data_IF_571696647387
#
_entry.id   IF_571696647387
#
_cell.length_a   1.000
_cell.length_b   1.000
_cell.length_c   1.000
_cell.angle_alpha   90.00
_cell.angle_beta   90.00
_cell.angle_gamma   90.00
#
_symmetry.space_group_name_H-M   'P 1'
#
loop_
_entity.id
_entity.type
_entity.pdbx_description
1 polymer ?
#
# COMPACT_ATOMS: atom_id res chain seq x y z
N UNK A 1 25.09 -29.01 34.59
CA UNK A 1 24.72 -29.28 32.89
C UNK A 1 23.31 -29.70 33.12
N UNK A 2 22.32 -29.82 34.37
CA UNK A 2 21.03 -30.43 34.31
C UNK A 2 20.04 -29.07 34.34
N UNK A 3 20.78 -27.83 34.93
CA UNK A 3 19.77 -26.53 34.69
C UNK A 3 19.37 -25.82 33.02
N UNK A 4 20.70 -26.06 32.77
CA UNK A 4 20.89 -25.29 30.91
C UNK A 4 19.85 -26.00 29.92
N UNK A 5 19.68 -27.35 29.99
CA UNK A 5 18.45 -28.25 29.18
C UNK A 5 17.03 -27.81 30.13
N UNK A 6 16.64 -27.34 31.27
CA UNK A 6 15.54 -26.93 31.95
C UNK A 6 14.83 -25.53 31.03
N UNK A 7 15.93 -24.84 31.36
CA UNK A 7 15.67 -23.48 30.55
C UNK A 7 15.34 -23.31 29.26
N UNK A 8 16.02 -24.46 28.72
CA UNK A 8 15.86 -24.82 27.18
C UNK A 8 14.27 -25.38 26.53
N UNK A 9 14.21 -26.45 27.38
CA UNK A 9 12.95 -26.89 27.38
C UNK A 9 12.04 -26.23 27.62
N UNK A 10 12.01 -25.60 28.56
CA UNK A 10 10.73 -24.35 28.97
C UNK A 10 10.20 -23.12 27.80
N UNK A 11 11.95 -22.86 27.78
CA UNK A 11 11.70 -21.81 25.83
C UNK A 11 11.51 -22.63 24.72
N UNK A 12 11.93 -23.89 24.50
CA UNK A 12 11.17 -24.47 23.97
C UNK A 12 9.24 -24.64 23.40
N UNK A 13 8.73 -25.02 24.92
CA UNK A 13 7.42 -25.34 25.40
C UNK A 13 6.81 -24.01 24.93
N UNK A 14 7.56 -22.91 25.68
CA UNK A 14 7.20 -21.35 25.36
C UNK A 14 7.02 -20.52 23.72
N UNK A 15 8.06 -21.14 23.10
CA UNK A 15 8.03 -21.16 21.91
C UNK A 15 7.15 -22.16 20.85
N UNK A 16 6.81 -23.03 21.35
CA UNK A 16 6.80 -24.27 20.66
C UNK A 16 4.86 -23.63 20.70
N UNK A 17 4.62 -23.02 21.68
CA UNK A 17 3.28 -22.69 21.99
C UNK A 17 2.98 -21.30 20.93
N UNK A 18 3.70 -20.32 21.03
CA UNK A 18 3.95 -19.47 20.32
C UNK A 18 3.40 -19.69 18.76
N UNK A 19 4.21 -20.72 18.39
CA UNK A 19 4.31 -20.80 17.20
C UNK A 19 2.79 -21.76 16.70
N UNK A 20 2.29 -22.62 17.41
CA UNK A 20 1.00 -23.70 17.16
C UNK A 20 0.34 -22.58 17.38
N UNK A 21 0.21 -21.38 18.53
CA UNK A 21 -0.73 -20.31 18.09
C UNK A 21 -1.18 -19.24 17.02
N UNK A 22 0.23 -18.89 16.16
CA UNK A 22 0.17 -18.85 14.75
C UNK A 22 0.38 -19.86 13.88
N UNK A 23 0.24 -21.29 14.00
CA UNK A 23 -0.31 -22.22 12.96
C UNK A 23 -1.89 -22.04 13.25
N UNK A 24 -2.23 -21.96 14.54
CA UNK A 24 -3.97 -22.09 14.50
C UNK A 24 -4.75 -20.51 13.84
N UNK A 25 -3.81 -19.74 13.88
CA UNK A 25 -4.78 -18.52 13.56
C UNK A 25 -4.60 -18.27 11.77
N UNK A 26 -4.27 -19.62 10.93
CA UNK A 26 -4.43 -19.75 9.98
C UNK A 26 -5.50 -20.53 9.45
N UNK A 27 -5.94 -20.78 10.14
CA UNK A 27 -7.53 -21.43 10.02
C UNK A 27 -8.59 -20.75 10.43
N UNK A 28 -9.65 -20.63 9.33
CA UNK A 28 -10.90 -19.55 9.50
C UNK A 28 -12.28 -21.11 10.30
N UNK A 29 -12.97 -19.26 11.07
CA UNK A 29 -14.05 -20.45 11.86
C UNK A 29 -14.30 -19.85 12.78
N UNK A 30 -15.43 -18.52 12.91
CA UNK A 30 -16.70 -18.64 13.68
C UNK A 30 -16.23 -18.12 14.94
N UNK A 31 -17.41 -17.32 15.47
CA UNK A 31 -17.46 -16.39 16.91
C UNK A 31 -17.39 -17.26 18.19
N UNK A 32 -17.38 -18.47 18.32
CA UNK A 32 -16.83 -19.77 19.72
C UNK A 32 -15.53 -19.75 19.81
N UNK A 33 -14.70 -19.18 18.97
CA UNK A 33 -13.12 -18.95 18.74
C UNK A 33 -12.64 -17.74 19.64
N UNK A 34 -13.19 -16.63 19.33
CA UNK A 34 -13.30 -15.67 20.40
C UNK A 34 -12.72 -15.41 21.80
N UNK A 35 -13.98 -16.36 22.11
CA UNK A 35 -14.52 -16.91 23.44
C UNK A 35 -13.22 -17.66 23.90
N UNK A 36 -12.78 -18.60 23.41
CA UNK A 36 -11.72 -19.47 23.76
C UNK A 36 -10.50 -18.82 23.37
N UNK A 37 -9.97 -17.76 22.37
CA UNK A 37 -8.80 -17.56 22.47
C UNK A 37 -8.90 -16.50 23.85
N UNK A 38 -9.93 -15.64 24.46
CA UNK A 38 -9.94 -15.34 25.68
C UNK A 38 -9.23 -16.08 26.86
N UNK A 39 -10.33 -16.87 26.79
CA UNK A 39 -10.39 -17.81 27.77
C UNK A 39 -8.83 -18.47 27.81
N UNK A 40 -8.14 -18.75 26.95
CA UNK A 40 -6.49 -19.39 26.88
C UNK A 40 -5.67 -18.33 27.35
N UNK A 41 -5.72 -16.49 26.43
CA UNK A 41 -4.92 -15.82 26.96
C UNK A 41 -5.16 -15.53 28.49
N UNK A 42 -6.31 -15.55 28.94
CA UNK A 42 -6.49 -15.59 30.30
C UNK A 42 -5.34 -16.81 31.50
N UNK A 43 -5.68 -17.74 30.67
CA UNK A 43 -4.90 -18.89 30.99
C UNK A 43 -3.83 -18.76 30.79
N UNK A 44 -3.13 -17.96 30.04
CA UNK A 44 -1.71 -17.98 30.07
C UNK A 44 -1.18 -16.62 30.57
N UNK A 45 -2.01 -15.50 30.99
CA UNK A 45 -1.76 -14.76 32.14
C UNK A 45 -1.66 -15.40 33.44
N UNK A 46 -2.59 -16.23 33.71
CA UNK A 46 -2.70 -16.95 35.51
C UNK A 46 -0.94 -17.82 35.51
N UNK A 47 -1.03 -18.70 33.80
CA UNK A 47 0.82 -19.03 34.24
C UNK A 47 1.61 -18.18 34.65
N UNK A 48 1.75 -17.17 33.64
CA UNK A 48 2.61 -16.36 34.02
C UNK A 48 2.60 -15.76 35.29
N UNK A 49 1.56 -15.55 35.51
CA UNK A 49 1.59 -14.42 37.49
C UNK A 49 2.42 -16.07 37.98
N UNK A 50 1.58 -17.12 38.10
CA UNK A 50 2.40 -17.96 38.38
C UNK A 50 3.92 -18.48 38.74
N UNK A 51 4.31 -18.40 37.55
CA UNK A 51 5.95 -18.16 37.11
C UNK A 51 6.59 -17.06 37.39
N UNK A 52 5.92 -15.79 37.60
CA UNK A 52 6.30 -14.64 38.50
C UNK A 52 6.60 -15.13 39.86
N UNK A 53 5.12 -15.67 40.54
CA UNK A 53 5.29 -15.53 41.91
C UNK A 53 6.41 -16.94 42.63
N UNK A 54 6.95 -17.52 41.50
CA UNK A 54 7.91 -18.76 41.39
C UNK A 54 9.20 -17.87 41.55
N UNK A 55 9.50 -17.16 40.59
CA UNK A 55 10.91 -16.56 40.33
C UNK A 55 10.74 -15.48 40.82
N UNK A 56 10.17 -14.93 42.04
CA UNK A 56 10.14 -13.79 43.24
C UNK A 56 11.01 -14.68 44.02
N UNK A 57 10.20 -15.76 44.15
CA UNK A 57 11.32 -16.85 45.76
C UNK A 57 12.35 -17.19 45.55
N UNK A 58 12.93 -16.95 44.06
CA UNK A 58 14.40 -17.75 43.45
C UNK A 58 15.30 -15.81 43.37
N UNK A 59 14.68 -14.88 43.77
CA UNK A 59 15.54 -13.60 43.86
C UNK A 59 15.73 -13.21 41.92
N UNK A 60 14.92 -13.58 41.02
CA UNK A 60 15.34 -13.56 39.67
C UNK A 60 14.24 -11.97 39.23
N UNK A 61 14.84 -11.01 38.84
CA UNK A 61 14.33 -9.94 38.67
C UNK A 61 13.74 -10.19 36.78
N UNK A 62 12.90 -9.95 36.47
CA UNK A 62 11.90 -10.85 35.65
C UNK A 62 11.54 -8.98 34.62
N UNK A 63 11.87 -7.97 35.09
CA UNK A 63 11.82 -6.52 34.54
C UNK A 63 11.53 -6.29 33.03
N UNK A 64 12.44 -6.88 32.29
CA UNK A 64 12.79 -6.68 30.81
C UNK A 64 11.88 -7.64 30.45
N UNK A 65 11.06 -8.71 30.31
CA UNK A 65 10.08 -10.25 30.20
C UNK A 65 9.25 -9.11 30.60
N UNK A 66 8.96 -9.33 31.62
CA UNK A 66 7.62 -8.29 31.92
C UNK A 66 7.18 -7.06 31.23
N UNK A 67 7.75 -6.26 31.10
CA UNK A 67 7.64 -5.00 30.06
C UNK A 67 7.72 -5.55 29.02
N UNK A 68 8.18 -6.54 27.81
CA UNK A 68 8.06 -7.09 26.90
C UNK A 68 6.51 -7.61 26.99
N UNK A 69 6.58 -8.11 27.93
CA UNK A 69 4.75 -9.07 28.01
C UNK A 69 3.66 -7.95 28.00
N UNK A 70 3.76 -7.08 29.04
CA UNK A 70 3.20 -6.19 29.28
C UNK A 70 2.74 -4.82 27.65
N UNK A 71 4.20 -4.56 26.85
CA UNK A 71 4.15 -4.15 25.55
C UNK A 71 2.94 -4.66 24.54
N UNK A 72 3.45 -6.23 24.71
CA UNK A 72 2.97 -7.46 23.88
C UNK A 72 1.32 -7.20 23.94
N UNK A 73 0.96 -7.31 25.31
CA UNK A 73 -0.35 -7.11 25.93
C UNK A 73 -1.43 -5.50 25.81
N UNK A 74 -0.55 -4.93 25.70
CA UNK A 74 -0.54 -2.96 25.40
C UNK A 74 -1.29 -3.20 23.54
N UNK A 75 -0.19 -3.88 22.92
CA UNK A 75 -0.25 -3.98 21.68
C UNK A 75 -1.81 -4.69 21.07
N UNK A 76 -1.41 -5.32 21.61
CA UNK A 76 -2.57 -6.25 21.39
C UNK A 76 -4.02 -5.76 21.68
N UNK A 77 -4.24 -4.95 23.23
CA UNK A 77 -5.43 -4.31 23.51
C UNK A 77 -5.94 -3.57 22.43
N UNK A 78 -4.67 -2.29 22.14
CA UNK A 78 -4.89 -1.49 21.17
C UNK A 78 -5.38 -2.04 19.66
N UNK A 79 -4.67 -3.24 19.18
CA UNK A 79 -5.28 -4.06 18.20
C UNK A 79 -6.61 -4.58 18.26
N UNK A 80 -7.36 -4.58 19.46
CA UNK A 80 -8.62 -5.01 19.91
C UNK A 80 -9.52 -3.54 19.85
N UNK A 81 -9.00 -2.11 20.40
CA UNK A 81 -9.76 -1.36 20.68
C UNK A 81 -9.78 -0.42 19.50
N UNK A 82 -9.15 -0.59 18.08
CA UNK A 82 -9.15 0.13 17.19
C UNK A 82 -10.70 -0.93 16.25
N UNK A 83 -10.67 -1.99 16.46
CA UNK A 83 -11.85 -1.98 15.63
C UNK A 83 -13.79 -1.82 16.13
N UNK A 84 -13.37 -1.42 17.76
CA UNK A 84 -14.89 -0.66 18.12
C UNK A 84 -14.80 0.52 18.21
N UNK A 85 -14.18 1.77 17.34
CA UNK A 85 -14.34 3.03 17.53
C UNK A 85 -14.55 3.33 15.70
N UNK A 86 -14.29 2.69 14.58
CA UNK A 86 -14.74 2.45 13.37
C UNK A 86 -16.22 2.66 12.62
N UNK A 87 -17.17 1.98 14.18
CA UNK A 87 -18.65 1.77 14.30
C UNK A 87 -19.33 2.76 15.12
N UNK A 88 -18.50 4.29 15.31
CA UNK A 88 -19.18 5.24 16.30
C UNK A 88 -19.51 6.14 15.42
N UNK A 89 -19.31 6.24 14.26
CA UNK A 89 -19.62 7.37 13.23
C UNK A 89 -20.35 7.95 11.86
N UNK A 90 -21.00 6.56 11.50
CA UNK A 90 -22.28 6.70 11.03
C UNK A 90 -21.88 6.87 9.27
N UNK A 91 -20.94 7.05 8.62
CA UNK A 91 -20.52 7.45 7.63
C UNK A 91 -18.85 7.56 7.53
N UNK A 92 -18.62 7.09 6.53
CA UNK A 92 -16.76 7.35 6.55
C UNK A 92 -17.28 8.29 5.12
N UNK A 93 -15.92 9.27 5.06
CA UNK A 93 -15.80 10.19 3.82
C UNK A 93 -14.81 9.72 2.91
N UNK A 94 -14.75 9.39 1.92
CA UNK A 94 -14.23 9.09 0.59
C UNK A 94 -14.69 10.28 -0.37
N UNK A 95 -13.61 10.73 -0.71
CA UNK A 95 -13.08 11.59 -2.42
C UNK A 95 -14.68 12.49 -1.74
N UNK A 96 -14.56 13.22 -0.85
CA UNK A 96 -15.66 14.22 -0.57
C UNK A 96 -17.16 13.58 -0.37
N UNK A 97 -17.77 12.31 -0.42
CA UNK A 97 -18.74 12.11 -0.08
C UNK A 97 -18.50 11.24 0.89
N UNK A 98 -19.66 11.03 1.43
CA UNK A 98 -20.63 9.96 2.49
C UNK A 98 -20.68 8.77 2.22
N UNK A 99 -19.69 7.49 2.62
CA UNK A 99 -20.01 6.61 2.35
C UNK A 99 -20.58 5.39 3.76
N UNK A 100 -21.54 4.44 3.55
CA UNK A 100 -22.27 4.11 4.34
C UNK A 100 -21.29 2.68 5.32
N UNK A 101 -20.56 2.73 6.06
CA UNK A 101 -20.07 1.59 6.84
C UNK A 101 -20.19 1.29 7.97
N UNK A 102 -21.80 1.60 8.14
CA UNK A 102 -22.42 1.33 9.96
C UNK A 102 -22.84 -0.24 10.37
N UNK A 103 -22.88 -0.17 8.88
CA UNK A 103 -23.71 -1.83 9.04
C UNK A 103 -22.84 -2.81 9.78
N UNK A 104 -23.48 -3.92 10.82
CA UNK A 104 -22.33 -5.03 11.58
C UNK A 104 -21.58 -5.41 10.51
N UNK A 105 -22.27 -6.35 9.36
CA UNK A 105 -21.64 -6.89 8.01
C UNK A 105 -20.30 -6.24 7.21
N UNK A 106 -20.85 -4.63 7.12
CA UNK A 106 -19.86 -3.56 6.50
C UNK A 106 -18.82 -3.06 7.12
N UNK A 107 -18.79 -3.84 8.79
CA UNK A 107 -17.66 -3.18 9.59
C UNK A 107 -17.19 -4.51 9.74
N UNK A 108 -17.41 -5.76 10.30
CA UNK A 108 -16.88 -6.70 10.17
C UNK A 108 -15.78 -7.27 8.92
N UNK A 109 -16.20 -6.55 7.62
CA UNK A 109 -15.48 -7.09 6.32
C UNK A 109 -14.44 -5.66 6.30
N UNK A 110 -15.09 -4.65 6.64
CA UNK A 110 -13.61 -3.48 7.53
C UNK A 110 -12.45 -4.35 8.21
N UNK A 111 -12.96 -4.67 9.16
CA UNK A 111 -12.21 -5.29 9.96
C UNK A 111 -11.17 -6.47 9.42
N UNK A 112 -11.76 -7.50 8.47
CA UNK A 112 -11.15 -8.39 7.81
C UNK A 112 -10.37 -7.75 6.93
N UNK A 113 -10.71 -6.92 6.26
CA UNK A 113 -9.78 -6.45 5.13
C UNK A 113 -8.55 -5.27 6.38
N UNK A 114 -8.73 -5.01 7.00
CA UNK A 114 -7.02 -4.29 8.04
C UNK A 114 -6.40 -5.67 8.19
N UNK A 115 -7.00 -6.66 8.85
CA UNK A 115 -5.84 -8.10 9.17
C UNK A 115 -5.34 -8.47 7.77
N UNK A 116 -6.16 -8.57 6.58
CA UNK A 116 -5.26 -8.97 5.83
C UNK A 116 -4.38 -8.01 5.06
N UNK A 117 -4.78 -6.76 4.99
CA UNK A 117 -3.63 -5.53 4.30
C UNK A 117 -2.69 -5.58 4.94
N UNK A 118 -2.72 -5.68 6.62
CA UNK A 118 -1.59 -5.66 7.56
C UNK A 118 -0.90 -7.25 7.44
N UNK A 119 -1.32 -8.11 7.40
CA UNK A 119 -0.70 -9.26 6.83
C UNK A 119 0.53 -9.62 5.84
N UNK A 120 0.34 -8.51 5.03
CA UNK A 120 1.37 -8.19 3.54
C UNK A 120 2.11 -6.36 4.35
N UNK A 121 2.35 -6.78 5.71
CA UNK A 121 3.24 -5.18 6.18
C UNK A 121 4.97 -4.98 5.13
N UNK A 122 5.29 -6.44 5.05
CA UNK A 122 6.57 -5.64 4.04
C UNK A 122 6.39 -4.60 2.87
N UNK A 123 5.03 -5.52 2.30
CA UNK A 123 5.15 -4.52 0.85
C UNK A 123 4.26 -3.26 1.18
N UNK A 124 3.34 -3.59 2.04
CA UNK A 124 2.76 -2.43 2.25
C UNK A 124 3.69 -0.99 2.84
N UNK A 125 4.57 -1.34 3.27
CA UNK A 125 5.40 -0.13 3.89
C UNK A 125 6.53 0.54 2.74
N UNK A 126 7.07 -0.57 1.71
CA UNK A 126 7.43 -0.13 0.53
C UNK A 126 6.35 0.36 -0.50
N UNK A 127 5.44 0.42 -0.57
CA UNK A 127 4.48 0.68 -1.04
C UNK A 127 3.73 2.33 -0.44
N UNK A 128 3.11 2.28 0.57
CA UNK A 128 3.09 3.54 1.27
C UNK A 128 4.56 4.47 1.10
N UNK A 129 5.59 4.25 1.18
CA UNK A 129 7.45 4.88 1.01
C UNK A 129 6.99 5.51 -0.55
N UNK A 130 7.01 4.40 -1.98
CA UNK A 130 6.81 4.84 -3.10
C UNK A 130 5.46 5.71 -3.26
N UNK A 131 4.29 5.73 -2.69
CA UNK A 131 2.95 6.14 -2.58
C UNK A 131 3.45 8.17 -2.57
N UNK A 132 3.93 8.48 -1.53
CA UNK A 132 4.34 9.73 -1.56
C UNK A 132 5.41 10.30 -2.26
N UNK A 133 5.86 9.64 -3.38
CA UNK A 133 6.80 10.00 -4.78
C UNK A 133 5.45 10.28 -5.58
N UNK A 134 4.06 9.76 -5.87
CA UNK A 134 3.41 9.63 -6.87
C UNK A 134 2.32 10.39 -5.92
N UNK A 135 1.42 10.78 -4.75
CA UNK A 135 0.81 11.22 -4.24
C UNK A 135 0.35 13.19 -4.88
N UNK A 136 1.60 14.15 -4.56
CA UNK A 136 1.51 14.68 -5.23
C UNK A 136 1.25 14.88 -6.91
N UNK A 137 1.73 14.42 -7.46
CA UNK A 137 1.05 14.85 -9.18
C UNK A 137 -0.40 14.17 -9.01
N UNK A 138 -1.38 13.04 -8.16
CA UNK A 138 -2.07 12.75 -8.33
C UNK A 138 -3.04 13.79 -7.69
N UNK A 139 -2.49 14.34 -6.48
CA UNK A 139 -3.21 15.25 -5.78
C UNK A 139 -3.34 16.78 -6.62
N UNK A 140 -2.70 17.26 -7.42
CA UNK A 140 -2.61 18.11 -8.37
C UNK A 140 -3.78 18.27 -9.49
N UNK A 141 -3.75 16.64 -10.04
CA UNK A 141 -4.76 16.18 -11.06
C UNK A 141 -5.98 16.11 -10.72
N UNK A 142 -6.17 14.86 -9.62
CA UNK A 142 -7.45 15.35 -9.02
C UNK A 142 -8.13 16.37 -8.86
N UNK A 143 -7.64 17.49 -7.70
CA UNK A 143 -8.28 18.48 -7.66
C UNK A 143 -8.63 19.72 -8.86
N UNK A 144 -7.93 19.70 -9.67
CA UNK A 144 -7.68 20.09 -11.11
C UNK A 144 -9.49 19.23 -11.87
N UNK A 145 -9.65 18.65 -11.64
CA UNK A 145 -10.41 17.39 -12.12
C UNK A 145 -11.54 17.85 -11.26
N UNK A 146 -11.76 18.66 -10.04
CA UNK A 146 -12.57 18.59 -9.07
C UNK A 146 -13.37 16.48 -8.04
N UNK A 147 -12.12 15.93 -8.37
CA UNK A 147 -12.05 14.94 -8.29
C UNK A 147 -11.57 14.47 -6.73
N UNK A 148 -12.12 14.11 -5.85
CA UNK A 148 -11.38 13.71 -4.21
C UNK A 148 -10.12 12.88 -4.23
N UNK A 149 -9.33 13.75 -3.14
CA UNK A 149 -8.09 12.83 -3.43
C UNK A 149 -8.26 10.98 -2.98
N UNK A 150 -9.04 10.47 -2.34
CA UNK A 150 -9.04 9.13 -2.20
C UNK A 150 -8.98 8.09 -3.12
N UNK A 151 -9.20 8.25 -4.40
CA UNK A 151 -9.07 7.67 -5.18
C UNK A 151 -7.69 7.68 -5.80
N UNK A 152 -7.18 8.22 -5.17
CA UNK A 152 -5.46 7.96 -5.32
C UNK A 152 -4.65 6.31 -4.15
N UNK A 153 -5.63 6.35 -3.45
CA UNK A 153 -5.46 4.88 -2.94
C UNK A 153 -5.63 3.47 -3.47
N UNK A 154 -5.80 3.72 -5.03
CA UNK A 154 -6.89 2.34 -5.67
C UNK A 154 -5.54 2.22 -6.34
N UNK A 155 -4.40 3.11 -6.58
CA UNK A 155 -3.11 3.03 -7.18
C UNK A 155 -2.34 1.94 -6.50
N UNK A 156 -2.54 2.59 -4.52
CA UNK A 156 -1.40 1.59 -3.60
C UNK A 156 -2.45 0.52 -3.59
N UNK A 157 -3.27 -0.06 -3.72
CA UNK A 157 -4.33 -1.16 -3.52
C UNK A 157 -4.02 -2.18 -4.42
N UNK A 158 -3.95 -1.49 -6.00
CA UNK A 158 -4.08 -2.46 -6.99
C UNK A 158 -2.55 -3.07 -7.02
N UNK A 159 -1.15 -2.52 -6.43
CA UNK A 159 0.03 -2.58 -6.28
C UNK A 159 0.57 -3.07 -5.13
N UNK A 160 -0.57 -3.45 -4.23
CA UNK A 160 -0.37 -4.53 -3.26
C UNK A 160 -0.99 -5.48 -3.41
N UNK A 161 -2.65 -5.99 -3.82
CA UNK A 161 -2.71 -6.76 -4.38
C UNK A 161 -2.36 -7.81 -5.40
N UNK A 162 -1.56 -7.28 -6.51
CA UNK A 162 -0.67 -7.42 -7.40
C UNK A 162 -1.46 -8.26 -8.33
N UNK A 163 -0.74 -9.72 -8.96
CA UNK A 163 -1.48 -10.59 -9.86
C UNK A 163 -2.24 -11.37 -9.16
N UNK A 164 -2.40 -11.28 -7.94
CA UNK A 164 -3.62 -12.86 -7.26
C UNK A 164 -4.79 -12.21 -7.46
N UNK A 165 -5.50 -11.26 -7.90
CA UNK A 165 -6.62 -10.41 -7.67
C UNK A 165 -7.16 -10.22 -9.15
N UNK A 166 -5.98 -10.27 -10.26
CA UNK A 166 -6.57 -10.43 -12.03
C UNK A 166 -8.06 -10.50 -12.18
N UNK A 167 -8.70 -10.17 -12.42
CA UNK A 167 -10.46 -9.80 -13.10
C UNK A 167 -9.89 -10.96 -14.49
N UNK A 168 -10.71 -11.60 -14.66
CA UNK A 168 -10.68 -12.36 -15.76
C UNK A 168 -10.38 -12.00 -16.64
N UNK A 169 -10.54 -10.82 -17.15
CA UNK A 169 -9.95 -9.84 -18.10
C UNK A 169 -8.95 -9.49 -18.48
N UNK A 170 -7.98 -10.30 -17.82
CA UNK A 170 -6.66 -9.99 -17.78
C UNK A 170 -6.10 -8.38 -17.62
N UNK A 171 -6.94 -7.57 -17.24
CA UNK A 171 -6.29 -6.20 -17.01
C UNK A 171 -5.77 -5.69 -15.60
N UNK A 172 -4.36 -5.73 -15.47
CA UNK A 172 -3.75 -4.72 -14.82
C UNK A 172 -4.12 -3.31 -15.10
N UNK A 173 -4.74 -3.00 -14.21
CA UNK A 173 -4.90 -1.24 -13.94
C UNK A 173 -3.70 -0.69 -14.47
N UNK A 174 -3.43 -0.12 -15.40
CA UNK A 174 -2.44 0.70 -15.76
C UNK A 174 -2.31 1.71 -14.53
N UNK A 175 -2.88 2.02 -13.52
CA UNK A 175 -2.86 2.87 -12.55
C UNK A 175 -1.89 2.52 -11.06
N UNK A 176 -1.51 0.99 -11.49
CA UNK A 176 -0.43 0.39 -10.28
C UNK A 176 0.84 1.36 -10.15
N UNK A 177 1.26 1.71 -8.78
CA UNK A 177 1.84 2.28 -8.53
C UNK A 177 3.59 1.09 -8.52
N UNK A 178 4.48 1.24 -9.33
CA UNK A 178 5.60 0.56 -9.94
C UNK A 178 6.97 1.03 -9.13
N UNK A 179 7.69 -0.11 -8.96
CA UNK A 179 9.11 0.00 -8.59
C UNK A 179 9.90 0.50 -9.90
N UNK A 180 9.62 1.72 -10.71
CA UNK A 180 10.24 2.65 -11.71
C UNK A 180 10.84 3.93 -11.02
N UNK A 181 10.90 4.49 -10.02
CA UNK A 181 10.88 5.29 -9.22
C UNK A 181 11.86 6.56 -10.05
N UNK A 182 12.20 6.29 -11.46
CA UNK A 182 12.85 7.34 -11.79
C UNK A 182 11.98 8.94 -12.41
N UNK A 183 12.51 9.16 -12.84
CA UNK A 183 11.30 10.48 -13.97
C UNK A 183 10.61 10.01 -14.92
N UNK A 184 11.26 8.63 -14.69
CA UNK A 184 10.50 8.28 -16.80
C UNK A 184 9.03 7.55 -16.16
N UNK A 185 9.34 6.49 -15.25
CA UNK A 185 8.54 6.14 -14.37
C UNK A 185 7.23 7.05 -13.69
N UNK A 186 7.74 8.15 -13.20
CA UNK A 186 6.91 9.30 -13.10
C UNK A 186 6.25 9.76 -13.94
N UNK A 187 7.04 10.48 -14.99
CA UNK A 187 5.82 10.72 -16.01
C UNK A 187 5.32 9.70 -16.61
N UNK A 188 5.36 8.23 -16.93
CA UNK A 188 4.46 7.14 -17.38
C UNK A 188 2.70 6.95 -15.92
N UNK A 189 3.32 7.44 -14.85
CA UNK A 189 2.27 7.45 -13.80
C UNK A 189 1.46 8.43 -14.24
N UNK A 190 2.34 9.69 -14.39
CA UNK A 190 1.39 11.15 -14.93
C UNK A 190 0.38 10.71 -15.90
N UNK A 191 0.90 10.28 -16.93
CA UNK A 191 -0.23 10.05 -17.96
C UNK A 191 -1.46 9.02 -17.68
N UNK A 192 -0.45 7.85 -16.81
CA UNK A 192 -1.58 6.71 -16.58
C UNK A 192 -2.52 7.79 -15.16
N UNK A 193 -1.94 8.74 -14.46
CA UNK A 193 -3.01 9.36 -14.16
C UNK A 193 -4.04 10.35 -14.50
N UNK A 194 -3.34 11.15 -15.78
CA UNK A 194 -4.45 11.88 -16.40
C UNK A 194 -5.99 10.58 -16.91
N UNK A 195 -5.62 9.54 -17.73
CA UNK A 195 -5.93 8.28 -18.15
C UNK A 195 -7.19 8.15 -16.68
N UNK A 196 -6.69 7.83 -15.54
CA UNK A 196 -7.52 6.91 -14.16
C UNK A 196 -8.19 8.45 -13.86
N UNK A 197 -7.91 9.97 -13.55
CA UNK A 197 -8.47 10.97 -13.60
C UNK A 197 -10.17 11.17 -14.88
N UNK A 198 -9.61 11.05 -16.08
CA UNK A 198 -10.72 11.42 -17.35
C UNK A 198 -11.97 9.31 -16.53
N UNK A 199 -11.11 8.50 -16.10
CA UNK A 199 -12.02 7.38 -16.07
C UNK A 199 -12.65 7.28 -14.92
N UNK A 200 -12.47 7.90 -13.56
CA UNK A 200 -13.17 8.25 -12.80
C UNK A 200 -14.15 9.09 -12.88
N UNK A 201 -13.97 10.07 -13.31
CA UNK A 201 -14.73 11.73 -13.46
C UNK A 201 -15.91 11.49 -13.93
N UNK A 202 -15.94 10.29 -15.46
CA UNK A 202 -16.69 9.51 -16.41
C UNK A 202 -17.41 8.87 -15.49
N UNK A 203 -17.12 7.76 -14.62
CA UNK A 203 -18.02 6.37 -13.66
C UNK A 203 -18.34 7.14 -12.76
N UNK A 204 -17.88 8.42 -11.90
CA UNK A 204 -18.51 8.88 -11.11
C UNK A 204 -19.99 10.28 -11.69
N UNK A 205 -20.09 10.45 -12.83
CA UNK A 205 -21.25 10.69 -13.58
C UNK A 205 -22.49 9.65 -13.99
N UNK A 206 -21.93 8.81 -14.74
CA UNK A 206 -22.43 7.54 -15.10
C UNK A 206 -23.38 6.79 -13.43
N UNK A 207 -22.94 6.87 -12.60
CA UNK A 207 -23.40 6.67 -11.16
C UNK A 207 -23.78 7.17 -10.35
N UNK A 208 -23.83 8.79 -10.62
CA UNK A 208 -24.22 9.72 -9.59
C UNK A 208 -23.63 9.59 -8.74
N UNK A 209 -22.27 9.83 -8.32
CA UNK A 209 -21.60 10.06 -7.44
C UNK A 209 -21.71 9.03 -6.15
N UNK A 210 -22.32 7.44 -6.67
CA UNK A 210 -22.19 6.16 -5.90
C UNK A 210 -20.38 5.85 -5.97
N UNK A 211 -19.87 6.00 -4.85
CA UNK A 211 -18.71 6.02 -4.89
C UNK A 211 -18.34 4.59 -4.72
N UNK A 212 -18.73 3.41 -4.24
CA UNK A 212 -18.57 2.17 -4.13
C UNK A 212 -19.29 1.23 -5.48
N UNK A 213 -19.89 1.89 -6.05
CA UNK A 213 -20.25 1.38 -7.46
C UNK A 213 -19.44 2.10 -8.42
N UNK A 214 -18.40 3.59 -8.64
CA UNK A 214 -17.64 3.71 -9.18
C UNK A 214 -16.42 2.95 -9.10
N UNK A 215 -15.61 2.92 -7.72
CA UNK A 215 -14.76 2.45 -7.34
C UNK A 215 -14.88 0.45 -8.41
N UNK A 216 -15.72 0.02 -7.96
CA UNK A 216 -16.01 -1.30 -8.27
C UNK A 216 -16.07 -1.10 -10.51
N UNK A 217 -16.84 -0.50 -10.89
CA UNK A 217 -16.51 -0.13 -12.25
C UNK A 217 -15.48 0.24 -12.75
N UNK A 218 -14.54 1.00 -12.13
CA UNK A 218 -13.40 1.11 -12.69
C UNK A 218 -12.11 -0.38 -12.23
N UNK A 219 -12.59 -1.13 -11.06
CA UNK A 219 -12.11 -2.52 -11.29
C UNK A 219 -12.54 -3.57 -11.81
N UNK A 220 -13.21 -3.87 -11.92
CA UNK A 220 -14.28 -4.95 -12.63
C UNK A 220 -14.57 -4.14 -13.98
N UNK A 221 -14.59 -3.28 -14.31
CA UNK A 221 -15.05 -2.85 -15.73
C UNK A 221 -17.01 -2.40 -15.64
N UNK A 222 -17.12 -1.37 -16.02
CA UNK A 222 -18.33 -0.86 -15.76
C UNK A 222 -19.32 -1.64 -16.87
N UNK A 223 -19.20 -2.34 -18.04
CA UNK A 223 -20.19 -3.55 -18.08
C UNK A 223 -20.21 -4.51 -17.61
N UNK A 224 -19.41 -4.72 -16.52
CA UNK A 224 -19.36 -6.27 -15.98
C UNK A 224 -19.96 -5.81 -14.11
N UNK A 225 -20.23 -4.86 -14.34
CA UNK A 225 -21.38 -3.80 -13.08
C UNK A 225 -22.53 -3.80 -13.09
N UNK A 226 -22.80 -2.59 -14.29
CA UNK A 226 -24.14 -2.91 -15.03
C UNK A 226 -24.61 -3.77 -15.06
N UNK A 227 -24.28 -4.96 -15.66
CA UNK A 227 -25.02 -6.31 -16.44
C UNK A 227 -25.17 -6.92 -15.09
N UNK A 228 -23.81 -7.03 -14.04
CA UNK A 228 -24.66 -7.90 -12.54
C UNK A 228 -25.83 -6.93 -12.23
N UNK A 229 -25.68 -5.82 -12.11
CA UNK A 229 -27.15 -5.24 -11.69
C UNK A 229 -28.27 -5.10 -12.17
N UNK A 230 -28.67 -5.41 -13.50
CA UNK A 230 -29.63 -5.60 -14.38
C UNK A 230 -30.01 -6.92 -13.92
N UNK A 231 -29.10 -8.15 -14.06
CA UNK A 231 -29.34 -9.25 -13.91
C UNK A 231 -29.66 -10.14 -12.51
N UNK A 232 -29.41 -8.73 -11.54
CA UNK A 232 -30.20 -9.24 -10.24
C UNK A 232 -31.07 -8.43 -9.60
N UNK A 233 -31.38 -7.00 -10.76
CA UNK A 233 -32.27 -6.02 -10.34
C UNK A 233 -32.07 -5.19 -8.80
N UNK A 234 -30.50 -4.87 -8.83
CA UNK A 234 -30.43 -4.16 -7.57
C UNK A 234 -28.96 -3.22 -8.04
N UNK A 235 -29.56 -2.14 -7.09
CA UNK A 235 -28.98 -0.60 -7.80
C UNK A 235 -27.97 -0.63 -6.72
N UNK A 236 -28.08 -1.09 -4.99
CA UNK A 236 -27.60 -0.54 -4.39
C UNK A 236 -26.13 -1.78 -4.36
N UNK A 237 -24.70 -0.81 -4.36
CA UNK A 237 -23.31 -1.91 -4.50
C UNK A 237 -23.48 -3.31 -3.09
N UNK A 238 -23.82 -2.48 -1.74
CA UNK A 238 -24.10 -3.19 -0.45
C UNK A 238 -25.08 -5.13 -0.76
N UNK A 239 -25.79 -4.33 -1.58
CA UNK A 239 -27.25 -5.51 -1.78
C UNK A 239 -26.39 -6.71 -3.05
N UNK A 240 -25.61 -5.77 -4.23
CA UNK A 240 -24.95 -6.52 -5.36
C UNK A 240 -24.02 -7.48 -4.75
N UNK A 241 -24.59 -8.77 -5.29
CA UNK A 241 -23.79 -9.92 -5.72
C UNK A 241 -22.66 -9.79 -6.66
N UNK A 242 -20.88 -9.62 -6.22
CA UNK A 242 -19.96 -10.05 -7.08
C UNK A 242 -19.63 -10.48 -6.77
N UNK A 243 -18.94 -11.73 -7.50
CA UNK A 243 -18.26 -12.70 -7.23
C UNK A 243 -16.51 -12.03 -6.97
N UNK A 244 -15.78 -12.49 -5.82
CA UNK A 244 -14.54 -12.49 -5.80
C UNK A 244 -13.31 -12.75 -7.01
N UNK A 245 -12.57 -11.38 -6.51
CA UNK A 245 -12.28 -10.41 -5.39
C UNK A 245 -13.55 -9.36 -5.83
N UNK A 246 -14.55 -8.91 -6.39
CA UNK A 246 -15.31 -8.16 -6.88
C UNK A 246 -16.20 -7.58 -5.34
N UNK A 247 -16.42 -8.43 -4.40
CA UNK A 247 -17.66 -8.02 -3.38
C UNK A 247 -16.70 -7.34 -2.32
N UNK A 248 -15.23 -8.02 -2.29
CA UNK A 248 -14.36 -7.64 -1.20
C UNK A 248 -13.47 -6.16 -1.12
N UNK A 249 -13.11 -5.75 -3.08
CA UNK A 249 -12.41 -4.59 -3.16
C UNK A 249 -12.12 -3.34 -2.22
N UNK A 250 -13.77 -3.13 -2.57
CA UNK A 250 -14.04 -1.63 -2.12
C UNK A 250 -13.82 -1.27 -0.13
N UNK A 251 -14.02 -2.75 0.91
CA UNK A 251 -13.18 -2.71 1.68
C UNK A 251 -11.98 -3.15 2.25
N UNK A 252 -11.53 -3.38 1.18
CA UNK A 252 -10.17 -3.49 0.91
C UNK A 252 -9.32 -1.67 0.84
N UNK A 253 -10.19 -0.75 0.09
CA UNK A 253 -9.87 0.25 -0.17
C UNK A 253 -10.24 1.30 0.69
N UNK A 254 -11.24 1.09 1.72
CA UNK A 254 -11.51 1.78 2.61
C UNK A 254 -10.34 1.51 4.04
N UNK A 255 -9.92 0.20 4.02
CA UNK A 255 -9.25 0.12 5.04
C UNK A 255 -7.62 0.39 5.24
N UNK A 256 -7.37 0.48 3.81
CA UNK A 256 -6.10 0.66 3.11
C UNK A 256 -6.28 2.39 3.34
N UNK A 257 -7.28 3.28 3.15
CA UNK A 257 -7.34 4.41 3.81
C UNK A 257 -7.31 4.81 4.70
N UNK A 258 -8.20 3.80 5.62
CA UNK A 258 -7.95 3.83 7.43
C UNK A 258 -6.46 3.69 7.69
N UNK A 259 -5.47 2.55 7.64
CA UNK A 259 -4.48 2.23 7.86
C UNK A 259 -3.09 4.22 7.56
N UNK A 260 -3.64 4.01 6.31
CA UNK A 260 -2.38 5.70 5.88
C UNK A 260 -2.74 6.26 6.53
N UNK A 261 -4.47 7.10 7.10
CA UNK A 261 -4.32 7.88 7.83
C UNK A 261 -4.27 7.79 9.36
N UNK A 262 -4.84 7.01 9.72
CA UNK A 262 -4.43 6.52 11.45
C UNK A 262 -3.96 5.33 11.53
N UNK A 263 -2.65 5.13 11.38
CA UNK A 263 -1.95 3.52 11.48
C UNK A 263 -1.65 3.01 12.53
N UNK A 264 -1.78 4.04 13.61
CA UNK A 264 -1.64 3.58 15.09
C UNK A 264 -2.95 3.02 15.57
N UNK A 265 -3.86 3.82 14.78
CA UNK A 265 -5.42 3.24 15.58
C UNK A 265 -5.96 1.53 14.90
N UNK A 266 -5.41 1.44 13.36
CA UNK A 266 -5.15 -0.04 12.73
C UNK A 266 -4.45 -0.94 12.98
N UNK A 267 -3.34 -0.53 14.35
CA UNK A 267 -2.35 -1.44 14.44
C UNK A 267 -1.33 -1.74 13.93
N UNK A 268 -1.03 -0.22 12.96
CA UNK A 268 0.04 -0.80 11.90
C UNK A 268 1.17 0.61 12.74
N UNK A 269 2.98 0.38 12.23
CA UNK A 269 3.49 1.26 12.18
C UNK A 269 4.04 1.50 10.96
N UNK A 270 3.62 2.63 10.27
CA UNK A 270 3.90 3.09 8.92
C UNK A 270 5.15 3.41 9.13
N UNK A 271 6.05 3.57 7.95
CA UNK A 271 7.52 3.84 8.17
C UNK A 271 7.53 5.31 7.96
N UNK A 272 8.51 6.04 8.65
CA UNK A 272 8.73 7.59 8.43
C UNK A 272 9.04 7.80 7.11
N UNK A 273 8.21 8.68 6.06
CA UNK A 273 8.63 8.75 4.91
C UNK A 273 9.38 9.92 4.68
N UNK A 274 10.60 9.34 4.03
CA UNK A 274 11.75 10.68 3.79
C UNK A 274 11.02 12.01 3.02
N UNK A 275 11.41 12.65 3.13
CA UNK A 275 10.99 13.83 2.62
C UNK A 275 11.08 13.64 1.02
N UNK A 276 10.30 13.40 0.05
CA UNK A 276 10.82 13.47 -1.03
C UNK A 276 10.89 14.43 -1.96
N UNK A 277 11.85 14.83 -1.85
CA UNK A 277 12.23 15.66 -2.44
C UNK A 277 11.94 15.85 -4.15
N UNK A 278 10.70 16.58 -4.68
CA UNK A 278 10.39 16.72 -5.74
C UNK A 278 11.95 16.90 -6.78
N UNK A 279 11.92 15.37 -7.69
CA UNK A 279 13.45 15.08 -8.50
C UNK A 279 13.37 16.33 -8.73
N UNK A 280 14.91 17.45 -8.61
CA UNK A 280 15.13 18.68 -8.57
C UNK A 280 15.92 18.08 -10.04
N UNK A 281 15.22 17.94 -11.16
CA UNK A 281 15.52 18.00 -12.66
C UNK A 281 14.39 18.43 -13.78
N UNK A 282 15.55 18.37 -14.89
CA UNK A 282 14.88 19.31 -16.11
C UNK A 282 14.48 18.42 -17.04
N UNK A 283 13.62 18.45 -17.57
CA UNK A 283 13.13 17.56 -19.08
C UNK A 283 13.83 17.74 -19.96
N UNK A 284 14.11 17.28 -20.90
CA UNK A 284 14.70 17.61 -22.37
C UNK A 284 14.20 15.99 -23.33
N UNK A 285 13.69 16.84 -24.54
CA UNK A 285 13.31 16.12 -25.95
C UNK A 285 14.25 15.41 -26.66
N UNK A 286 15.29 14.22 -26.45
CA UNK A 286 15.99 14.61 -27.81
C UNK A 286 16.07 13.34 -28.69
N UNK A 287 16.40 13.79 -29.91
CA UNK A 287 16.82 12.77 -31.01
C UNK A 287 18.47 12.19 -30.83
N UNK A 288 18.22 11.22 -30.62
CA UNK A 288 19.60 10.40 -30.63
C UNK A 288 19.41 10.00 -32.24
N UNK A 289 20.41 10.09 -33.14
CA UNK A 289 21.11 9.43 -34.55
C UNK A 289 22.10 8.51 -34.16
N UNK A 290 22.92 8.20 -33.04
CA UNK A 290 24.01 7.30 -33.27
C UNK A 290 23.94 6.94 -31.50
N UNK A 291 24.76 5.88 -31.31
CA UNK A 291 25.38 5.42 -29.29
C UNK A 291 25.43 6.50 -29.06
N UNK A 292 24.67 6.98 -27.77
CA UNK A 292 24.48 8.37 -26.77
C UNK A 292 25.12 7.46 -25.45
N UNK A 293 26.26 7.33 -25.21
CA UNK A 293 26.83 6.92 -23.91
C UNK A 293 26.28 8.04 -22.85
N UNK A 294 25.95 7.65 -21.72
CA UNK A 294 25.12 8.07 -20.89
C UNK A 294 26.51 8.43 -20.02
N UNK A 295 27.34 8.11 -19.94
CA UNK A 295 29.28 9.14 -19.29
C UNK A 295 29.08 9.97 -19.47
N UNK A 296 28.81 10.57 -21.24
CA UNK A 296 28.94 12.14 -21.96
C UNK A 296 28.06 12.79 -21.67
N UNK A 297 26.41 12.47 -21.11
CA UNK A 297 25.33 12.92 -20.27
C UNK A 297 25.96 13.56 -19.08
N UNK A 298 26.50 12.50 -18.42
CA UNK A 298 26.89 12.69 -17.14
C UNK A 298 28.11 13.82 -16.87
N UNK A 299 29.17 13.70 -17.94
CA UNK A 299 30.20 14.83 -18.35
C UNK A 299 29.56 16.03 -18.48
N UNK A 300 28.77 16.01 -19.05
CA UNK A 300 28.08 17.45 -20.45
C UNK A 300 27.10 18.16 -18.40
N UNK A 301 26.54 17.21 -17.51
CA UNK A 301 25.87 17.49 -16.39
C UNK A 301 26.46 17.89 -15.39
N UNK A 302 27.99 17.20 -15.36
CA UNK A 302 28.86 17.78 -14.10
C UNK A 302 28.69 17.06 -13.13
N UNK A 303 27.62 15.74 -13.30
CA UNK A 303 27.17 14.94 -12.51
C UNK A 303 28.06 13.52 -12.73
N UNK A 304 27.72 12.34 -11.36
CA UNK A 304 28.03 11.36 -11.76
C UNK A 304 27.06 10.79 -12.57
N UNK A 305 27.69 9.68 -13.05
CA UNK A 305 27.22 8.46 -14.29
C UNK A 305 25.84 8.01 -13.18
N UNK A 306 25.73 7.04 -12.45
CA UNK A 306 25.15 6.79 -11.52
C UNK A 306 23.49 7.99 -11.45
N UNK A 307 23.85 9.29 -11.20
CA UNK A 307 22.87 10.61 -10.71
C UNK A 307 22.08 10.53 -12.38
N UNK A 308 22.96 10.15 -13.59
CA UNK A 308 21.69 10.20 -14.95
C UNK A 308 21.64 8.86 -14.86
N UNK A 309 21.85 7.78 -13.98
CA UNK A 309 21.19 6.61 -14.51
C UNK A 309 19.79 6.45 -13.28
N UNK A 310 19.55 6.98 -12.21
CA UNK A 310 19.08 7.20 -11.50
C UNK A 310 17.83 8.17 -11.64
N UNK A 311 18.04 8.95 -12.86
CA UNK A 311 17.19 10.00 -12.95
C UNK A 311 16.62 9.57 -14.52
N UNK A 312 17.05 8.35 -15.12
CA UNK A 312 16.46 7.99 -16.01
C UNK A 312 16.46 6.21 -16.11
N UNK A 313 15.86 6.28 -14.79
CA UNK A 313 15.81 4.30 -14.57
C UNK A 313 15.15 3.30 -15.55
N UNK A 314 14.06 3.88 -16.50
CA UNK A 314 13.63 3.17 -17.97
C UNK A 314 14.69 2.84 -18.79
N UNK A 315 15.82 3.41 -18.59
CA UNK A 315 16.48 3.37 -19.71
C UNK A 315 18.05 2.39 -19.23
N UNK A 316 17.77 1.30 -19.78
CA UNK A 316 18.78 0.11 -19.12
C UNK A 316 20.29 0.59 -20.02
N UNK A 317 21.30 0.07 -19.42
CA UNK A 317 23.16 -0.06 -19.89
C UNK A 317 23.68 1.30 -19.57
N UNK A 318 24.78 1.46 -20.72
CA UNK A 318 26.14 2.47 -20.44
C UNK A 318 25.67 3.52 -21.55
N UNK A 319 25.02 2.91 -22.66
CA UNK A 319 24.41 4.30 -23.25
C UNK A 319 22.97 3.82 -24.37
N UNK A 320 22.82 4.84 -25.15
CA UNK A 320 21.43 4.61 -26.12
C UNK A 320 21.35 4.88 -26.84
N UNK A 321 20.37 4.20 -27.58
CA UNK A 321 20.57 3.57 -29.02
C UNK A 321 19.99 4.99 -29.83
N UNK A 322 20.25 4.58 -31.42
CA UNK A 322 18.99 5.72 -32.09
C UNK A 322 18.08 5.59 -31.90
N UNK A 323 17.25 7.22 -31.38
CA UNK A 323 15.88 7.36 -30.83
C UNK A 323 15.57 8.06 -30.61
N UNK A 324 14.11 8.38 -30.39
CA UNK A 324 13.33 10.16 -29.68
C UNK A 324 13.61 9.30 -27.90
N UNK A 325 14.38 9.86 -27.29
CA UNK A 325 14.01 10.14 -25.32
C UNK A 325 13.27 10.64 -25.18
N UNK A 326 13.02 11.04 -24.03
CA UNK A 326 12.72 12.32 -23.22
C UNK A 326 13.41 11.89 -22.41
N UNK A 327 14.39 12.74 -21.76
CA UNK A 327 15.19 12.12 -21.11
C UNK A 327 14.87 13.09 -19.21
N UNK A 328 15.69 13.18 -18.62
CA UNK A 328 15.65 13.61 -17.07
C UNK A 328 17.10 13.72 -16.50
N UNK A 329 17.62 15.26 -16.88
CA UNK A 329 18.80 15.68 -16.09
C UNK A 329 18.97 16.48 -15.07
N UNK A 330 20.14 16.76 -14.49
CA UNK A 330 19.73 17.78 -13.28
C UNK A 330 19.12 18.72 -13.44
N UNK A 331 18.44 19.38 -12.25
CA UNK A 331 17.87 20.80 -12.67
C UNK A 331 19.09 21.63 -12.63
N UNK A 332 18.99 22.70 -13.53
CA UNK A 332 19.92 23.72 -13.94
C UNK A 332 21.18 23.62 -15.14
N UNK A 333 20.77 22.15 -15.34
CA UNK A 333 21.90 21.36 -16.15
C UNK A 333 21.24 21.08 -17.78
N UNK A 334 20.29 21.78 -18.09
CA UNK A 334 19.69 21.54 -19.28
C UNK A 334 20.49 22.19 -20.03
N UNK A 335 20.96 23.46 -20.15
CA UNK A 335 21.55 24.02 -21.67
C UNK A 335 22.90 23.68 -21.46
N UNK A 336 23.42 22.95 -20.39
CA UNK A 336 24.90 22.63 -20.84
C UNK A 336 24.75 21.25 -21.50
N UNK A 337 23.42 20.56 -21.07
CA UNK A 337 23.29 19.35 -22.14
C UNK A 337 23.17 19.51 -23.29
N UNK A 338 22.41 20.48 -23.76
CA UNK A 338 22.17 20.61 -25.76
C UNK A 338 23.87 21.42 -25.92
N UNK A 339 24.22 22.00 -25.20
CA UNK A 339 25.35 22.38 -25.66
C UNK A 339 26.12 21.46 -25.88
N UNK A 340 26.26 20.14 -25.21
CA UNK A 340 27.37 19.47 -25.26
C UNK A 340 26.88 18.37 -26.64
N UNK A 341 25.63 18.37 -26.68
CA UNK A 341 24.77 17.57 -27.68
C UNK A 341 25.04 18.29 -29.03
N UNK A 342 25.55 19.51 -29.28
CA UNK A 342 25.44 19.92 -30.39
C UNK A 342 26.98 20.06 -30.53
N UNK A 343 28.10 19.97 -29.70
CA UNK A 343 29.03 19.98 -30.04
C UNK A 343 29.44 18.44 -30.67
N UNK A 344 28.88 17.39 -30.54
CA UNK A 344 28.72 15.93 -31.23
C UNK A 344 28.40 16.11 -32.49
N UNK A 345 27.94 16.65 -32.78
CA UNK A 345 26.94 16.86 -34.30
C UNK A 345 28.44 17.94 -35.53
N UNK A 346 29.45 18.77 -34.39
CA UNK A 346 30.05 19.52 -34.72
C UNK A 346 31.35 19.24 -35.39
N UNK A 347 31.24 17.77 -34.58
CA UNK A 347 32.77 17.16 -34.79
C UNK A 347 32.92 15.68 -35.83
N UNK A 348 31.63 15.86 -36.75
CA UNK A 348 31.33 14.82 -37.49
C UNK A 348 32.15 15.90 -38.75
#
# INVERSE_FOLDING_TARGET
MSQTKHFRHVAFWILYAFFTTLAVSGCSGTGHRHRDLEKRINGLEQEVDTLQSYAKEFGIEFDAMEDSLRQISQQLKAHQRGFEQYASHGSLNFGGFLVDVVSPGRQVRISQAIKYILSHNDRLDSLYVLAWEYYPTADVKFGAAHIGQDFKYIAVLDALLGDEFTTPQGKQDPWVIADESGPLGKKDFAVRTDAAVKRIGKLLQEFNNDIPLTVMSNFLGEKAVTRAMEEQRIENYYDLYLTNPGSEYFFWLIALKLIIEDPAHCGAALPEVPYWRSVDADTVTVKVNHRLPVRMVADWCRVPMREIASLNVGLTGDAWGPGTYVLYVPHGTRKLFFDGLSSLRKKK
#
